data_IF_635149049722
#
_entry.id   IF_635149049722
#
_cell.length_a   1.000
_cell.length_b   1.000
_cell.length_c   1.000
_cell.angle_alpha   90.00
_cell.angle_beta   90.00
_cell.angle_gamma   90.00
#
_symmetry.space_group_name_H-M   'P 1'
#
loop_
_entity.id
_entity.type
_entity.pdbx_description
1 polymer ?
#
# COMPACT_ATOMS: atom_id res chain seq x y z
N UNK A 1 54.89 60.54 -24.69
CA UNK A 1 55.44 59.08 -24.37
C UNK A 1 54.13 58.34 -23.61
N UNK A 2 54.69 56.86 -23.42
CA UNK A 2 53.86 55.69 -23.34
C UNK A 2 53.85 56.18 -21.65
N UNK A 3 52.74 56.20 -21.26
CA UNK A 3 52.57 54.99 -19.87
C UNK A 3 50.80 54.76 -19.61
N UNK A 4 50.34 53.41 -19.84
CA UNK A 4 49.15 52.97 -19.15
C UNK A 4 49.59 52.55 -17.27
N UNK A 5 48.61 52.58 -16.46
CA UNK A 5 47.88 51.44 -15.48
C UNK A 5 46.56 51.55 -14.63
N UNK A 6 45.64 50.65 -15.06
CA UNK A 6 44.94 50.35 -14.28
C UNK A 6 43.88 51.03 -12.96
N UNK A 7 42.60 50.61 -12.68
CA UNK A 7 42.07 50.76 -11.54
C UNK A 7 40.75 50.99 -11.28
N UNK A 8 40.18 49.86 -12.22
CA UNK A 8 38.36 49.47 -11.87
C UNK A 8 38.49 49.20 -10.87
N UNK A 9 37.80 50.33 -10.10
CA UNK A 9 37.16 49.67 -8.36
C UNK A 9 36.01 48.59 -8.45
N UNK A 10 36.54 47.92 -7.21
CA UNK A 10 34.95 46.72 -7.66
C UNK A 10 33.49 47.58 -6.44
N UNK A 11 32.47 47.26 -7.58
CA UNK A 11 31.69 47.30 -7.57
C UNK A 11 31.19 46.53 -6.06
N UNK A 12 30.50 47.27 -5.51
CA UNK A 12 30.19 46.67 -4.00
C UNK A 12 29.08 45.99 -3.93
N UNK A 13 29.54 44.82 -3.80
CA UNK A 13 28.06 43.32 -3.41
C UNK A 13 27.63 43.70 -2.14
N UNK A 14 26.31 44.17 -1.86
CA UNK A 14 25.58 44.34 -0.85
C UNK A 14 25.59 43.03 -0.39
N UNK A 15 25.57 42.43 0.75
CA UNK A 15 25.87 41.23 1.61
C UNK A 15 23.97 41.24 1.91
N UNK A 16 23.08 40.56 1.30
CA UNK A 16 22.09 40.40 2.06
C UNK A 16 21.94 39.18 3.11
N UNK A 17 21.83 39.87 4.34
CA UNK A 17 21.80 39.13 5.67
C UNK A 17 19.98 38.57 5.32
N UNK A 18 19.90 37.67 5.22
CA UNK A 18 18.60 36.52 5.50
C UNK A 18 18.77 35.30 6.32
N UNK A 19 18.42 35.64 7.60
CA UNK A 19 18.56 34.63 8.87
C UNK A 19 17.40 33.91 8.57
N UNK A 20 17.77 32.62 8.76
CA UNK A 20 17.01 31.31 9.62
C UNK A 20 15.71 31.36 9.30
N UNK A 21 15.33 29.86 8.77
CA UNK A 21 15.16 28.88 9.47
C UNK A 21 15.55 27.50 9.53
N UNK A 22 16.15 27.02 10.46
CA UNK A 22 16.37 25.70 10.19
C UNK A 22 14.85 24.77 10.75
N UNK A 23 14.71 24.35 10.18
CA UNK A 23 13.48 23.20 10.22
C UNK A 23 14.19 22.08 11.10
N UNK A 24 13.76 22.04 12.63
CA UNK A 24 14.51 20.88 13.17
C UNK A 24 13.63 20.20 12.82
N UNK A 25 13.55 18.78 13.28
CA UNK A 25 12.68 17.83 13.28
C UNK A 25 11.75 18.03 13.68
N UNK A 26 10.44 17.57 12.70
CA UNK A 26 9.42 16.45 13.01
C UNK A 26 9.84 15.26 12.45
N UNK A 27 10.22 13.84 12.84
CA UNK A 27 10.24 13.15 12.58
C UNK A 27 8.86 12.88 13.06
N UNK A 28 7.75 12.55 11.96
CA UNK A 28 6.24 12.06 11.76
C UNK A 28 7.06 10.84 12.00
N UNK A 29 7.18 9.97 12.90
CA UNK A 29 7.08 8.45 13.02
C UNK A 29 5.48 8.23 12.48
N UNK A 30 6.16 7.73 11.17
CA UNK A 30 4.76 7.01 10.16
C UNK A 30 3.93 6.64 10.75
N UNK A 31 2.65 6.86 11.16
CA UNK A 31 1.68 6.57 12.22
C UNK A 31 1.43 5.04 11.98
N UNK A 32 1.51 4.01 12.51
CA UNK A 32 0.71 2.57 11.58
C UNK A 32 -0.54 3.16 11.31
N UNK A 33 -0.97 2.68 10.14
CA UNK A 33 -1.98 3.11 9.67
C UNK A 33 -2.60 1.61 9.89
N UNK A 34 -3.71 1.77 10.75
CA UNK A 34 -4.87 1.51 11.54
C UNK A 34 -5.82 1.17 10.90
N UNK A 35 -6.13 -0.16 10.13
CA UNK A 35 -7.23 -0.32 9.94
C UNK A 35 -8.38 -0.37 10.71
N UNK A 36 -9.40 0.71 10.46
CA UNK A 36 -10.69 0.56 11.59
C UNK A 36 -11.13 -0.61 11.75
N UNK A 37 -12.06 -0.68 12.23
CA UNK A 37 -13.27 -1.43 12.65
C UNK A 37 -14.46 -0.98 11.58
N UNK A 38 -14.30 -0.56 11.17
CA UNK A 38 -15.68 0.69 10.58
C UNK A 38 -14.37 1.74 9.05
N UNK A 39 -15.48 1.89 8.12
CA UNK A 39 -14.90 2.52 6.96
C UNK A 39 -16.39 3.10 6.59
N UNK A 40 -16.49 4.49 5.86
CA UNK A 40 -17.42 5.47 4.85
C UNK A 40 -17.75 4.31 3.88
N UNK A 41 -18.81 3.79 3.44
CA UNK A 41 -18.91 2.81 2.45
C UNK A 41 -18.67 4.01 1.05
N UNK A 42 -18.54 3.89 0.20
CA UNK A 42 -17.88 2.64 -0.70
C UNK A 42 -16.39 2.65 -0.17
N UNK A 43 -16.11 3.36 0.24
CA UNK A 43 -14.34 3.92 0.38
C UNK A 43 -13.93 2.88 1.91
N UNK A 44 -13.85 1.60 1.81
CA UNK A 44 -14.12 0.41 2.69
C UNK A 44 -13.20 -0.41 1.80
N UNK A 45 -11.94 -0.95 2.44
CA UNK A 45 -11.11 -1.99 1.47
C UNK A 45 -11.77 -3.21 1.77
N UNK A 46 -11.87 -4.10 0.66
CA UNK A 46 -12.83 -5.25 0.20
C UNK A 46 -11.66 -6.26 -0.55
N UNK A 47 -12.15 -7.34 -0.09
CA UNK A 47 -11.63 -8.55 -0.99
C UNK A 47 -12.76 -9.22 -1.26
N UNK A 48 -12.79 -9.72 -2.69
CA UNK A 48 -13.54 -10.51 -2.85
C UNK A 48 -12.96 -11.95 -4.03
N UNK A 49 -13.11 -13.26 -2.83
CA UNK A 49 -12.94 -14.13 -3.73
C UNK A 49 -13.60 -14.73 -5.25
N UNK A 50 -13.49 -14.72 -6.50
CA UNK A 50 -13.61 -15.13 -7.93
C UNK A 50 -13.03 -16.24 -8.10
N UNK A 51 -12.17 -16.44 -7.27
CA UNK A 51 -11.69 -17.82 -7.48
C UNK A 51 -12.20 -19.39 -7.27
N UNK A 52 -12.13 -20.65 -7.31
CA UNK A 52 -12.25 -22.09 -6.94
C UNK A 52 -11.83 -22.31 -5.92
N UNK A 53 -11.08 -21.63 -5.00
CA UNK A 53 -10.29 -22.39 -3.66
C UNK A 53 -10.73 -21.28 -2.79
N UNK A 54 -9.73 -20.85 -1.85
CA UNK A 54 -10.28 -19.59 -0.67
C UNK A 54 -9.18 -18.24 -0.72
N UNK A 55 -9.63 -17.62 0.07
CA UNK A 55 -8.33 -16.53 0.02
C UNK A 55 -8.57 -15.94 1.22
N UNK A 56 -7.51 -15.77 1.80
CA UNK A 56 -7.86 -14.78 3.50
C UNK A 56 -7.15 -13.57 3.46
N UNK A 57 -8.37 -12.92 3.86
CA UNK A 57 -7.79 -11.22 4.19
C UNK A 57 -8.03 -11.00 5.83
N UNK A 58 -7.18 -10.00 5.72
CA UNK A 58 -6.27 -9.34 6.95
C UNK A 58 -6.80 -8.43 6.94
N UNK A 59 -7.28 -7.40 8.59
CA UNK A 59 -7.27 -6.42 8.70
C UNK A 59 -5.57 -5.38 9.01
N UNK A 60 -5.32 -4.46 9.15
CA UNK A 60 -4.15 -3.34 9.32
C UNK A 60 -2.93 -3.81 8.52
N UNK A 61 -2.59 -3.21 7.52
CA UNK A 61 -1.66 -2.80 6.43
C UNK A 61 -0.70 -1.80 7.16
N UNK A 62 0.57 -2.00 7.80
CA UNK A 62 1.96 -0.68 7.97
C UNK A 62 2.58 -0.92 6.85
N UNK A 63 2.59 0.67 6.92
CA UNK A 63 3.81 1.36 5.67
C UNK A 63 3.36 1.59 4.97
N UNK A 64 4.59 2.08 3.48
CA UNK A 64 4.12 2.33 2.06
C UNK A 64 3.75 1.20 1.30
N UNK A 65 4.74 0.12 1.54
CA UNK A 65 4.76 -1.03 0.47
C UNK A 65 3.45 -1.31 -0.60
N UNK A 66 3.54 -1.45 -1.34
CA UNK A 66 2.16 -1.91 -1.94
C UNK A 66 1.77 -3.75 -1.85
N UNK A 67 3.51 -4.55 -1.41
CA UNK A 67 3.37 -5.76 -1.60
C UNK A 67 4.69 -6.18 -0.81
N UNK A 68 4.35 -7.06 0.74
CA UNK A 68 5.62 -7.53 1.22
C UNK A 68 5.81 -8.77 1.15
N UNK A 69 6.77 -9.60 1.49
CA UNK A 69 6.86 -10.51 1.88
C UNK A 69 7.65 -11.16 2.91
N UNK A 70 6.75 -11.64 3.71
CA UNK A 70 7.22 -11.84 5.36
C UNK A 70 6.64 -13.09 5.84
N UNK A 71 6.68 -13.63 6.71
CA UNK A 71 6.23 -14.73 7.24
C UNK A 71 4.67 -14.16 8.06
N UNK A 72 4.74 -12.94 8.57
CA UNK A 72 3.77 -12.60 9.63
C UNK A 72 3.23 -11.53 8.73
N UNK A 73 1.82 -11.00 9.16
CA UNK A 73 0.99 -10.02 8.45
C UNK A 73 1.56 -8.76 8.96
N UNK A 74 1.58 -7.52 7.75
CA UNK A 74 2.08 -6.18 7.41
C UNK A 74 2.60 -5.82 8.77
N UNK A 75 1.74 -5.48 10.13
CA UNK A 75 1.59 -5.35 11.08
C UNK A 75 1.79 -5.97 12.51
N UNK A 76 2.36 -7.62 12.02
CA UNK A 76 3.13 -7.93 12.83
C UNK A 76 2.14 -9.08 13.70
N UNK A 77 3.30 -9.74 14.74
CA UNK A 77 2.93 -11.00 15.83
C UNK A 77 2.19 -10.59 16.83
N UNK A 78 1.40 -9.63 17.12
CA UNK A 78 0.78 -9.14 18.50
C UNK A 78 -0.76 -9.03 18.16
N UNK A 79 -1.77 -9.92 18.82
CA UNK A 79 -3.11 -9.65 19.36
C UNK A 79 -4.82 -9.95 18.37
N UNK A 80 -3.87 -9.04 17.29
CA UNK A 80 -4.93 -8.39 17.06
C UNK A 80 -5.34 -8.65 15.23
N UNK A 81 -5.02 -9.82 14.78
CA UNK A 81 -5.09 -10.60 13.75
C UNK A 81 -6.32 -11.24 13.26
N UNK A 82 -7.05 -10.41 13.29
CA UNK A 82 -8.52 -10.28 12.68
C UNK A 82 -8.00 -10.91 10.97
N UNK A 83 -8.51 -11.89 11.01
CA UNK A 83 -8.96 -12.54 9.53
C UNK A 83 -10.05 -12.99 9.32
N UNK A 84 -10.05 -12.98 7.82
CA UNK A 84 -11.30 -13.88 7.26
C UNK A 84 -10.72 -14.87 5.71
N UNK A 85 -11.72 -16.18 6.40
CA UNK A 85 -10.94 -16.86 5.14
C UNK A 85 -12.29 -16.89 3.96
N UNK A 86 -12.15 -16.40 2.96
CA UNK A 86 -13.62 -16.50 1.89
C UNK A 86 -13.09 -17.88 1.17
N UNK A 87 -14.02 -18.67 1.74
CA UNK A 87 -13.90 -20.35 1.61
C UNK A 87 -15.25 -20.20 0.09
N UNK A 88 -15.34 -19.39 -0.32
CA UNK A 88 -16.24 -19.86 -1.90
C UNK A 88 -16.26 -18.97 -2.88
N UNK A 89 -16.04 -19.25 -4.24
CA UNK A 89 -16.50 -17.91 -5.33
C UNK A 89 -17.68 -17.29 -5.32
N UNK A 90 -17.14 -16.07 -4.52
CA UNK A 90 -18.36 -15.60 -4.25
C UNK A 90 -18.28 -14.88 -2.86
N UNK A 91 -17.53 -15.07 -2.34
CA UNK A 91 -17.52 -14.76 -0.66
C UNK A 91 -16.47 -13.52 -0.90
N UNK A 92 -16.37 -12.94 -0.15
CA UNK A 92 -16.31 -11.61 0.26
C UNK A 92 -15.96 -11.03 1.63
N UNK A 93 -14.95 -9.79 1.78
CA UNK A 93 -15.11 -9.41 3.26
C UNK A 93 -16.70 -8.20 3.14
N UNK A 94 -16.90 -7.89 4.52
CA UNK A 94 -18.11 -7.07 4.73
C UNK A 94 -17.61 -5.39 4.60
N UNK A 95 -18.64 -5.32 3.96
CA UNK A 95 -18.35 -3.49 3.10
C UNK A 95 -18.37 -2.50 3.69
N UNK A 96 -18.08 -2.90 5.36
CA UNK A 96 -18.42 -1.44 6.14
C UNK A 96 -17.90 -1.56 7.35
N UNK A 97 -16.13 -2.65 6.69
CA UNK A 97 -15.12 -3.00 7.52
C UNK A 97 -13.79 -2.33 6.37
N UNK A 98 -12.65 -2.55 7.26
CA UNK A 98 -11.33 -2.16 6.49
C UNK A 98 -10.53 -3.19 6.43
N UNK A 99 -10.82 -4.11 5.43
CA UNK A 99 -10.18 -5.54 5.01
C UNK A 99 -8.51 -5.11 3.95
N UNK A 100 -7.85 -4.42 4.42
CA UNK A 100 -7.13 -3.77 3.64
C UNK A 100 -5.47 -4.52 3.25
N UNK A 101 -6.14 -5.78 3.55
CA UNK A 101 -4.43 -6.63 3.37
C UNK A 101 -5.29 -8.18 3.19
N UNK A 102 -4.76 -8.29 1.53
CA UNK A 102 -5.03 -10.24 1.36
C UNK A 102 -3.53 -10.82 1.24
N UNK A 103 -3.88 -11.86 1.96
CA UNK A 103 -2.30 -13.01 2.04
C UNK A 103 -2.26 -13.80 0.83
N UNK A 104 -1.22 -14.10 0.34
CA UNK A 104 -0.63 -14.59 -0.80
C UNK A 104 0.32 -15.84 -0.24
N UNK A 105 -0.53 -17.17 -0.12
CA UNK A 105 0.37 -18.12 0.38
C UNK A 105 1.32 -18.89 -0.71
N UNK A 106 2.23 -19.34 0.76
CA UNK A 106 3.52 -19.69 -0.11
C UNK A 106 3.37 -20.95 -0.54
N UNK A 107 4.04 -21.61 -1.86
CA UNK A 107 3.77 -22.62 -2.77
C UNK A 107 2.33 -22.18 -3.82
N UNK A 108 1.67 -20.87 -3.71
CA UNK A 108 0.83 -20.38 -4.59
C UNK A 108 1.07 -19.06 -5.79
N UNK A 109 0.76 -19.26 -6.61
CA UNK A 109 0.54 -17.71 -7.70
C UNK A 109 -1.54 -17.50 -7.83
N UNK A 110 -1.44 -16.16 -6.90
CA UNK A 110 -2.79 -15.70 -7.07
C UNK A 110 -3.13 -14.59 -8.15
N UNK A 111 -3.22 -14.53 -9.17
CA UNK A 111 -4.14 -13.43 -10.11
C UNK A 111 -5.25 -12.68 -9.91
N UNK A 112 -4.96 -11.52 -9.92
CA UNK A 112 -5.78 -10.88 -8.90
C UNK A 112 -6.31 -9.45 -10.05
N UNK A 113 -6.95 -8.57 -9.40
CA UNK A 113 -7.37 -7.62 -10.01
C UNK A 113 -8.52 -6.56 -9.12
N UNK A 114 -8.04 -5.39 -9.00
CA UNK A 114 -8.65 -3.77 -8.46
C UNK A 114 -9.78 -3.38 -9.40
N UNK A 115 -10.56 -3.50 -8.77
CA UNK A 115 -11.95 -2.69 -8.81
C UNK A 115 -11.82 -1.09 -7.52
N UNK A 116 -11.50 -0.03 -8.60
CA UNK A 116 -11.00 0.60 -8.06
C UNK A 116 -12.42 1.91 -7.67
N UNK A 117 -13.12 2.42 -6.77
CA UNK A 117 -14.27 3.41 -6.56
C UNK A 117 -13.62 4.68 -6.67
N UNK A 118 -14.67 5.41 -7.44
CA UNK A 118 -14.04 7.03 -7.68
C UNK A 118 -14.72 7.85 -6.73
N UNK A 119 -16.05 7.43 -6.89
CA UNK A 119 -17.50 7.96 -6.06
C UNK A 119 -18.67 6.65 -5.81
N UNK A 120 -19.73 6.90 -4.53
CA UNK A 120 -20.55 6.20 -4.38
C UNK A 120 -21.49 5.35 -5.95
N UNK A 121 -21.51 4.31 -6.74
CA UNK A 121 -22.04 3.42 -7.51
C UNK A 121 -21.30 3.79 -8.90
N UNK A 122 -20.24 4.48 -8.39
CA UNK A 122 -18.91 4.37 -9.85
C UNK A 122 -17.61 3.76 -9.42
N UNK A 123 -16.80 3.27 -10.52
CA UNK A 123 -15.49 2.96 -10.49
C UNK A 123 -14.79 2.12 -11.67
N UNK A 124 -13.87 1.90 -11.71
CA UNK A 124 -12.90 0.91 -13.01
C UNK A 124 -12.26 0.05 -12.78
N UNK A 125 -12.03 -0.69 -13.63
CA UNK A 125 -11.54 -1.88 -13.36
C UNK A 125 -9.60 -1.94 -13.51
N UNK A 126 -9.03 -2.34 -12.81
CA UNK A 126 -7.42 -2.25 -13.31
C UNK A 126 -7.03 -3.04 -13.82
N UNK A 127 -6.17 -3.01 -14.67
CA UNK A 127 -4.99 -4.37 -15.35
C UNK A 127 -5.19 -5.33 -14.15
N UNK A 128 -5.50 -6.78 -14.74
CA UNK A 128 -5.00 -8.15 -14.20
C UNK A 128 -3.94 -8.41 -13.95
N UNK A 129 -2.98 -8.80 -12.33
CA UNK A 129 -1.87 -8.92 -12.42
C UNK A 129 -1.46 -10.13 -11.57
N UNK A 130 -0.52 -10.92 -11.61
CA UNK A 130 0.12 -11.77 -10.50
C UNK A 130 1.13 -11.16 -9.64
N UNK A 131 0.76 -12.11 -8.22
CA UNK A 131 1.43 -12.67 -6.92
C UNK A 131 1.81 -13.93 -7.06
N UNK A 132 3.51 -14.11 -7.50
CA UNK A 132 3.59 -15.80 -7.52
C UNK A 132 4.28 -15.65 -5.87
N UNK A 133 4.25 -17.06 -5.20
CA UNK A 133 5.17 -17.31 -4.33
C UNK A 133 5.38 -19.24 -4.46
N UNK A 134 5.19 -19.11 -5.89
CA UNK A 134 5.67 -20.56 -6.32
C UNK A 134 6.86 -21.09 -5.83
N UNK A 135 7.30 -22.13 -5.92
CA UNK A 135 8.82 -22.62 -4.73
C UNK A 135 9.26 -21.95 -3.53
N UNK A 136 8.22 -21.24 -2.70
CA UNK A 136 8.35 -20.31 -1.29
C UNK A 136 7.86 -21.27 -0.54
N UNK A 137 8.51 -20.98 0.26
CA UNK A 137 8.18 -21.38 1.89
C UNK A 137 7.62 -20.01 2.45
N UNK A 138 7.85 -18.87 1.99
CA UNK A 138 7.40 -17.96 3.13
C UNK A 138 6.24 -16.97 1.74
N UNK A 139 5.04 -17.01 2.98
CA UNK A 139 3.95 -15.63 2.16
C UNK A 139 4.09 -14.47 1.95
N UNK A 140 3.74 -14.06 0.90
CA UNK A 140 3.46 -12.73 0.43
C UNK A 140 2.79 -12.07 0.86
N UNK A 141 2.20 -10.99 1.17
CA UNK A 141 1.27 -9.50 1.52
C UNK A 141 0.81 -8.80 0.76
N UNK A 142 -0.50 -8.59 -0.10
CA UNK A 142 -1.07 -7.45 -0.76
C UNK A 142 -2.08 -6.25 -0.06
N UNK A 143 -1.27 -5.35 -0.23
CA UNK A 143 -2.16 -4.22 0.24
C UNK A 143 -3.44 -4.11 -1.00
N UNK A 144 -4.60 -3.77 -0.06
CA UNK A 144 -5.82 -3.13 -0.36
C UNK A 144 -5.80 -1.69 -0.03
N UNK A 145 -6.23 -1.05 -0.92
CA UNK A 145 -6.73 0.66 -0.57
C UNK A 145 -7.87 0.67 0.03
N UNK A 146 -8.49 1.75 0.86
CA UNK A 146 -9.94 2.06 1.46
C UNK A 146 -10.64 2.36 0.35
N UNK A 147 -10.23 2.87 -1.01
CA UNK A 147 -11.22 2.57 -2.27
C UNK A 147 -10.92 1.69 -3.15
N UNK A 148 -10.95 0.71 -2.66
CA UNK A 148 -10.51 -0.54 -3.77
C UNK A 148 -11.03 -2.12 -3.23
N UNK A 149 -11.83 -2.64 -4.15
CA UNK A 149 -11.74 -4.29 -3.91
C UNK A 149 -11.00 -4.85 -4.48
N UNK A 150 -10.45 -5.93 -3.74
CA UNK A 150 -9.04 -6.88 -4.79
C UNK A 150 -10.22 -7.79 -4.82
N UNK A 151 -10.20 -8.26 -6.37
CA UNK A 151 -10.41 -9.95 -6.21
C UNK A 151 -9.45 -10.65 -6.63
N UNK A 152 -9.94 -11.80 -6.45
CA UNK A 152 -8.88 -12.65 -6.61
C UNK A 152 -9.48 -13.49 -7.91
N UNK A 153 -8.84 -13.63 -8.86
CA UNK A 153 -9.08 -14.18 -10.15
C UNK A 153 -9.58 -15.35 -10.18
N UNK A 154 -8.03 -15.87 -9.71
CA UNK A 154 -7.68 -17.36 -9.87
C UNK A 154 -6.35 -17.75 -9.05
N UNK A 155 -6.33 -18.76 -8.66
CA UNK A 155 -5.30 -19.70 -7.63
C UNK A 155 -4.69 -20.81 -8.05
N UNK A 156 -3.55 -20.73 -8.66
CA UNK A 156 -2.87 -21.85 -8.29
C UNK A 156 -1.85 -22.62 -7.66
N UNK A 157 -1.79 -23.42 -6.56
CA UNK A 157 -1.06 -23.91 -5.98
C UNK A 157 -0.09 -24.87 -6.57
N UNK A 158 0.97 -25.32 -5.76
CA UNK A 158 2.03 -26.46 -6.06
C UNK A 158 1.67 -27.61 -5.09
N UNK A 159 1.39 -28.57 -6.11
CA UNK A 159 0.80 -30.11 -4.87
C UNK A 159 1.54 -30.42 -3.90
#
# INVERSE_FOLDING_TARGET
>A
MRNRITGRGRVLLRALLAAVFMVTGFGLSAGSAQAGSWCVNPYCSETYNDSSVYADAYRNWCGDAEYLVQGDAPCGYKGDREYVRLNSRGSHTNGFEDWDTLKIDAGCEYILQYWYVTQPGEGFWGSQFSRSRHNSTTPGWQRVHNNQTLYVRAQYCDD
#
